data_IF_292266272595
#
_entry.id   IF_292266272595
#
_cell.length_a   1.000
_cell.length_b   1.000
_cell.length_c   1.000
_cell.angle_alpha   90.00
_cell.angle_beta   90.00
_cell.angle_gamma   90.00
#
_symmetry.space_group_name_H-M   'P 1'
#
loop_
_entity.id
_entity.type
_entity.pdbx_description
1 polymer ?
#
# COMPACT_ATOMS: atom_id res chain seq x y z
N UNK A 1 -15.92 21.35 3.95
CA UNK A 1 -15.07 20.85 3.21
C UNK A 1 -13.92 20.21 3.61
N UNK A 2 -13.38 20.43 5.32
CA UNK A 2 -12.58 20.09 5.65
C UNK A 2 -12.56 18.49 6.19
N UNK A 3 -13.75 18.07 6.41
CA UNK A 3 -13.44 16.53 6.92
C UNK A 3 -13.35 15.79 5.78
N UNK A 4 -14.07 15.46 4.48
CA UNK A 4 -13.68 14.82 3.82
C UNK A 4 -11.78 14.55 3.35
N UNK A 5 -11.07 15.68 2.90
CA UNK A 5 -9.98 15.36 2.75
C UNK A 5 -9.02 14.79 3.92
N UNK A 6 -9.14 15.05 4.92
CA UNK A 6 -8.86 14.05 6.13
C UNK A 6 -8.67 12.65 6.49
N UNK A 7 -10.81 12.63 5.82
CA UNK A 7 -11.17 11.34 5.84
C UNK A 7 -10.22 10.43 4.81
N UNK A 8 -10.06 10.59 3.81
CA UNK A 8 -9.37 10.38 2.70
C UNK A 8 -7.91 9.81 2.87
N UNK A 9 -7.63 10.88 3.20
CA UNK A 9 -5.63 10.50 3.92
C UNK A 9 -5.52 9.61 4.72
N UNK A 10 -6.38 9.51 5.71
CA UNK A 10 -6.94 8.64 7.20
C UNK A 10 -6.67 7.11 6.28
N UNK A 11 -7.57 7.10 5.48
CA UNK A 11 -8.30 5.86 4.71
C UNK A 11 -6.57 5.34 3.97
N UNK A 12 -6.09 6.59 3.29
CA UNK A 12 -5.16 6.16 2.11
C UNK A 12 -3.85 5.40 3.38
N UNK A 13 -3.67 6.16 4.39
CA UNK A 13 -2.60 5.71 5.56
C UNK A 13 -2.99 4.10 5.79
N UNK A 14 -3.85 4.00 6.12
CA UNK A 14 -4.67 2.71 6.47
C UNK A 14 -4.26 1.27 5.08
N UNK A 15 -4.86 1.65 4.00
CA UNK A 15 -4.52 1.25 3.04
C UNK A 15 -2.75 0.53 2.67
N UNK A 16 -2.49 1.73 3.31
CA UNK A 16 -0.81 1.65 2.44
C UNK A 16 0.04 0.46 3.86
N UNK A 17 -0.46 1.01 4.84
CA UNK A 17 -0.56 -0.11 6.07
C UNK A 17 -0.49 -1.26 5.79
N UNK A 18 -1.65 -1.96 5.55
CA UNK A 18 -2.31 -3.05 5.24
C UNK A 18 -1.37 -3.58 3.75
N UNK A 19 -1.49 -2.84 3.36
CA UNK A 19 -0.19 -3.64 1.91
C UNK A 19 1.24 -3.51 2.45
N UNK A 20 1.86 -2.84 3.45
CA UNK A 20 3.17 -3.14 3.62
C UNK A 20 3.11 -4.80 4.67
N UNK A 21 1.88 -4.74 5.56
CA UNK A 21 1.65 -6.05 6.28
C UNK A 21 2.09 -7.12 5.49
N UNK A 22 0.99 -7.48 4.59
CA UNK A 22 1.42 -8.51 3.02
C UNK A 22 2.65 -8.66 2.86
N UNK A 23 3.19 -7.68 2.13
CA UNK A 23 4.87 -7.49 1.83
C UNK A 23 5.71 -8.01 2.60
N UNK A 24 5.50 -7.73 3.92
CA UNK A 24 6.51 -8.26 5.39
C UNK A 24 6.04 -9.31 5.14
N UNK A 25 4.59 -10.25 5.32
CA UNK A 25 4.56 -11.50 5.70
C UNK A 25 4.68 -11.95 4.90
N UNK A 26 4.33 -11.82 3.33
CA UNK A 26 4.63 -12.92 2.33
C UNK A 26 6.21 -12.64 1.52
N UNK A 27 6.48 -11.89 1.82
CA UNK A 27 8.43 -11.70 1.19
C UNK A 27 9.13 -11.40 2.48
N UNK A 28 8.75 -11.65 3.48
CA UNK A 28 9.45 -11.51 4.67
C UNK A 28 10.30 -10.22 5.13
N UNK A 29 10.24 -8.98 4.04
CA UNK A 29 10.21 -7.90 4.47
C UNK A 29 9.81 -7.17 5.71
N UNK A 30 11.21 -6.45 6.21
CA UNK A 30 11.01 -5.51 7.20
C UNK A 30 9.73 -4.21 6.59
N UNK A 31 9.79 -3.71 7.81
CA UNK A 31 8.37 -2.75 7.19
C UNK A 31 8.94 -1.60 6.40
N UNK A 32 10.64 -0.93 6.77
CA UNK A 32 10.63 -0.04 5.92
C UNK A 32 10.84 -0.62 4.58
N UNK A 33 11.49 -1.82 4.21
CA UNK A 33 11.79 -2.16 2.79
C UNK A 33 10.29 -2.48 2.17
N UNK A 34 9.32 -2.62 2.73
CA UNK A 34 8.10 -2.91 2.36
C UNK A 34 7.26 -1.51 1.96
N UNK A 35 7.97 -0.41 2.71
CA UNK A 35 7.50 0.82 2.69
C UNK A 35 8.34 0.93 1.37
N UNK A 36 9.58 1.16 0.98
CA UNK A 36 10.49 1.73 0.10
C UNK A 36 9.99 0.99 -1.10
N UNK A 37 9.37 -0.58 -1.47
CA UNK A 37 9.25 -0.78 -1.99
C UNK A 37 7.67 -0.50 -2.56
N UNK A 38 6.50 -0.29 -2.12
CA UNK A 38 5.45 0.31 -2.19
C UNK A 38 6.22 1.77 -2.89
N UNK A 39 6.78 2.40 -2.47
CA UNK A 39 7.02 4.02 -3.21
C UNK A 39 8.16 4.00 -4.23
N UNK A 40 9.22 3.04 -4.50
CA UNK A 40 9.40 2.62 -5.20
C UNK A 40 8.82 2.55 -6.77
N UNK A 41 7.55 1.25 -6.86
CA UNK A 41 6.56 1.14 -7.56
C UNK A 41 5.84 2.39 -8.07
N UNK A 42 5.74 3.42 -6.98
CA UNK A 42 4.84 4.54 -7.04
C UNK A 42 5.65 5.12 -7.94
N UNK A 43 6.87 5.88 -7.70
CA UNK A 43 7.31 6.51 -8.90
C UNK A 43 7.38 5.63 -9.95
N UNK A 44 8.19 4.80 -10.23
CA UNK A 44 8.36 3.51 -11.41
C UNK A 44 7.24 3.87 -12.42
N UNK A 45 5.83 3.23 -11.45
CA UNK A 45 4.46 3.50 -11.87
C UNK A 45 3.91 4.46 -12.36
N UNK A 46 4.33 6.21 -11.89
CA UNK A 46 3.90 7.17 -11.95
C UNK A 46 2.31 7.27 -10.93
N UNK A 47 2.02 6.57 -10.71
CA UNK A 47 1.12 6.08 -9.89
C UNK A 47 1.13 6.77 -8.28
N UNK A 48 -0.31 7.02 -7.69
CA UNK A 48 -0.19 7.47 -5.85
C UNK A 48 -0.02 5.61 -5.33
N UNK A 49 0.64 6.13 -3.87
CA UNK A 49 0.73 5.18 -2.97
C UNK A 49 -0.13 4.27 -2.45
N UNK A 50 -1.09 5.10 -2.56
CA UNK A 50 -3.02 4.35 -2.31
C UNK A 50 -2.63 3.65 -3.64
N UNK A 51 -3.03 3.98 -4.82
CA UNK A 51 -3.50 2.81 -6.04
C UNK A 51 -2.19 1.98 -5.88
N UNK A 52 -0.99 1.55 -5.61
CA UNK A 52 0.27 1.00 -5.56
C UNK A 52 -0.23 0.03 -4.42
N UNK A 53 -0.75 0.10 -3.47
CA UNK A 53 -0.91 -0.73 -1.99
C UNK A 53 -2.36 -1.12 -2.08
N UNK A 54 -3.48 -0.66 -3.15
CA UNK A 54 -4.48 -1.68 -3.14
C UNK A 54 -4.13 -2.73 -4.60
N UNK A 55 -3.63 -2.44 -5.25
CA UNK A 55 -2.90 -2.87 -5.81
C UNK A 55 -2.31 -4.67 -5.74
N UNK A 56 -1.57 -4.06 -4.67
CA UNK A 56 -0.46 -5.31 -3.87
C UNK A 56 -1.78 -6.16 -2.81
N UNK A 57 -2.68 -5.32 -2.10
CA UNK A 57 -3.57 -6.14 -1.29
C UNK A 57 -4.57 -6.87 -2.23
N UNK A 58 -5.17 -6.58 -4.03
CA UNK A 58 -5.74 -6.88 -4.17
C UNK A 58 -5.05 -8.32 -5.30
N UNK A 59 -3.47 -8.21 -5.16
CA UNK A 59 -2.79 -9.56 -5.52
C UNK A 59 -2.63 -10.21 -4.99
N UNK A 60 -2.69 -10.01 -3.67
CA UNK A 60 -2.70 -11.46 -2.05
C UNK A 60 -4.07 -11.69 -2.11
N UNK A 61 -5.14 -11.47 -2.61
CA UNK A 61 -6.37 -11.58 -2.36
C UNK A 61 -6.26 -12.87 -3.82
N UNK A 62 -6.08 -12.57 -5.07
CA UNK A 62 -6.10 -13.32 -5.62
C UNK A 62 -4.94 -14.95 -5.46
N UNK A 63 -3.51 -14.05 -4.99
CA UNK A 63 -3.15 -15.34 -4.81
C UNK A 63 -3.19 -16.75 -3.52
N UNK A 64 -4.17 -16.25 -2.58
CA UNK A 64 -5.05 -16.95 -1.64
C UNK A 64 -6.12 -17.79 -1.89
N UNK A 65 -6.07 -17.54 -3.61
CA UNK A 65 -7.67 -18.34 -4.16
C UNK A 65 -6.52 -19.56 -5.21
#
# INVERSE_FOLDING_TARGET
VKTKVIQEELESRKIVEKAKGILMSQQGLSEEEAFKRIQRHSMDNRRSMREIAEAIILTSQMKGK
#
